data_IF_816721320059
#
_entry.id   IF_816721320059
#
_cell.length_a   1.000
_cell.length_b   1.000
_cell.length_c   1.000
_cell.angle_alpha   90.00
_cell.angle_beta   90.00
_cell.angle_gamma   90.00
#
_symmetry.space_group_name_H-M   'P 1'
#
loop_
_entity.id
_entity.type
_entity.pdbx_description
1 polymer ?
#
# COMPACT_ATOMS: atom_id res chain seq x y z
N UNK A 1 -8.65 37.15 -7.98
CA UNK A 1 -10.36 36.30 -8.35
C UNK A 1 -10.69 35.14 -6.89
N UNK A 2 -11.90 35.85 -6.35
CA UNK A 2 -12.07 35.19 -5.43
C UNK A 2 -13.20 34.13 -5.95
N UNK A 3 -13.20 32.70 -5.17
CA UNK A 3 -14.25 31.80 -5.53
C UNK A 3 -15.34 32.21 -4.51
N UNK A 4 -16.80 32.30 -5.32
CA UNK A 4 -17.79 32.05 -4.25
C UNK A 4 -18.61 30.86 -4.26
N UNK A 5 -18.50 29.92 -3.08
CA UNK A 5 -19.19 28.94 -3.29
C UNK A 5 -20.40 28.50 -2.26
N UNK A 6 -21.49 28.17 -3.60
CA UNK A 6 -22.70 27.70 -3.14
C UNK A 6 -23.08 26.69 -3.45
N UNK A 7 -21.91 25.67 -3.08
CA UNK A 7 -22.28 24.19 -2.70
C UNK A 7 -21.84 23.91 -1.48
N UNK A 8 -22.41 22.66 -0.98
CA UNK A 8 -21.78 21.90 0.03
C UNK A 8 -20.64 21.19 -0.10
N UNK A 9 -19.73 20.94 -1.05
CA UNK A 9 -18.32 20.49 -1.52
C UNK A 9 -17.67 21.85 -1.46
N UNK A 10 -16.26 21.02 -0.75
CA UNK A 10 -14.95 22.02 -0.34
C UNK A 10 -14.39 22.07 -1.21
N UNK A 11 -13.78 23.64 -1.77
CA UNK A 11 -13.66 23.68 -3.27
C UNK A 11 -12.48 24.55 -2.57
N UNK A 12 -11.66 24.81 -3.79
CA UNK A 12 -10.69 25.86 -4.01
C UNK A 12 -10.21 25.56 -5.22
N UNK A 13 -10.16 27.43 -5.97
CA UNK A 13 -9.54 27.68 -7.10
C UNK A 13 -8.01 28.93 -6.71
N UNK A 14 -7.00 27.49 -7.65
CA UNK A 14 -5.63 28.08 -7.70
C UNK A 14 -5.47 28.92 -8.90
N UNK A 15 -4.81 29.93 -8.81
CA UNK A 15 -4.69 31.01 -10.00
C UNK A 15 -3.25 30.90 -10.20
N UNK A 16 -2.78 30.52 -11.45
CA UNK A 16 -1.07 30.81 -11.81
C UNK A 16 -1.05 31.25 -13.33
N UNK A 17 0.19 31.21 -12.90
CA UNK A 17 1.02 31.64 -14.58
C UNK A 17 2.03 30.14 -14.87
N UNK A 18 1.50 30.03 -15.72
CA UNK A 18 2.61 28.88 -16.63
C UNK A 18 3.52 29.20 -17.29
N UNK A 19 4.64 29.15 -17.14
CA UNK A 19 6.13 29.67 -17.19
C UNK A 19 5.63 29.38 -19.31
N UNK A 20 5.83 30.58 -20.08
CA UNK A 20 6.21 30.91 -21.63
C UNK A 20 4.38 30.48 -21.99
N UNK A 21 3.89 31.48 -21.07
CA UNK A 21 2.43 31.80 -21.18
C UNK A 21 1.85 33.00 -21.15
N UNK A 22 0.81 33.51 -21.61
CA UNK A 22 0.55 35.25 -21.06
C UNK A 22 -0.80 35.16 -20.53
N UNK A 23 -0.85 33.80 -20.39
CA UNK A 23 -2.48 33.74 -19.95
C UNK A 23 -2.49 33.28 -18.18
N UNK A 24 -2.99 33.60 -17.63
CA UNK A 24 -3.75 33.02 -16.28
C UNK A 24 -4.38 31.49 -16.87
N UNK A 25 -3.94 30.81 -16.03
CA UNK A 25 -4.37 29.41 -15.76
C UNK A 25 -5.51 29.61 -14.23
N UNK A 26 -6.89 29.07 -14.05
CA UNK A 26 -7.27 28.70 -12.93
C UNK A 26 -7.61 27.77 -13.22
N UNK A 27 -7.20 26.69 -11.86
CA UNK A 27 -7.92 25.28 -12.04
C UNK A 27 -8.92 25.36 -10.54
N UNK A 28 -9.69 24.84 -10.86
CA UNK A 28 -10.84 24.87 -9.62
C UNK A 28 -10.99 23.23 -9.34
N UNK A 29 -10.76 22.80 -7.98
CA UNK A 29 -11.07 21.93 -7.44
C UNK A 29 -12.22 21.87 -6.62
N UNK A 30 -12.93 21.05 -6.57
CA UNK A 30 -14.09 20.24 -5.85
C UNK A 30 -13.89 19.55 -4.96
N UNK A 31 -14.74 18.71 -4.41
CA UNK A 31 -14.20 17.71 -2.87
C UNK A 31 -15.31 17.64 -2.68
N UNK A 32 -15.98 16.01 -2.44
CA UNK A 32 -17.69 15.87 -1.99
C UNK A 32 -17.35 14.47 -1.36
N UNK A 33 -17.49 15.09 -0.20
CA UNK A 33 -17.64 13.94 1.29
C UNK A 33 -18.84 12.89 1.11
N UNK A 34 -19.27 11.54 1.27
CA UNK A 34 -20.37 11.01 1.14
C UNK A 34 -19.98 10.28 2.53
N UNK A 35 -21.49 10.39 3.33
CA UNK A 35 -21.65 8.99 4.27
C UNK A 35 -22.41 7.96 3.62
N UNK A 36 -22.06 6.54 3.87
CA UNK A 36 -22.83 5.50 3.92
C UNK A 36 -23.06 4.79 4.96
N UNK A 37 -24.53 5.14 5.20
CA UNK A 37 -24.75 3.88 6.25
C UNK A 37 -24.79 2.64 6.06
N UNK A 38 -25.08 1.46 6.80
CA UNK A 38 -24.97 0.00 7.08
C UNK A 38 -25.60 -0.46 6.01
N UNK A 39 -26.95 0.33 5.96
CA UNK A 39 -27.93 -0.22 4.90
C UNK A 39 -27.56 0.36 3.19
N UNK A 40 -26.40 0.94 2.96
CA UNK A 40 -25.73 1.29 2.01
C UNK A 40 -26.32 2.76 1.36
N UNK A 41 -27.72 3.45 2.26
CA UNK A 41 -27.90 4.58 2.04
C UNK A 41 -27.02 5.71 2.50
N UNK A 42 -26.61 6.51 0.96
CA UNK A 42 -25.92 7.65 1.15
C UNK A 42 -26.27 8.98 1.26
N UNK A 43 -25.39 10.01 1.86
CA UNK A 43 -25.21 11.49 1.91
C UNK A 43 -24.62 12.02 1.72
N UNK A 44 -24.70 13.19 1.30
CA UNK A 44 -23.58 14.29 1.33
C UNK A 44 -23.18 14.62 2.98
N UNK A 45 -22.10 14.45 3.07
CA UNK A 45 -21.55 15.24 4.90
C UNK A 45 -21.37 16.55 4.72
N UNK A 46 -22.30 17.53 4.70
CA UNK A 46 -22.37 18.78 5.19
C UNK A 46 -21.86 19.05 6.27
N UNK A 47 -21.82 18.31 7.10
CA UNK A 47 -21.50 18.93 8.75
C UNK A 47 -19.91 18.91 8.75
N UNK A 48 -19.15 17.29 8.53
CA UNK A 48 -17.69 17.71 8.40
C UNK A 48 -17.45 17.01 7.26
N UNK A 49 -17.11 17.55 6.02
CA UNK A 49 -16.79 17.57 4.93
C UNK A 49 -14.86 17.04 5.00
N UNK A 50 -14.54 16.20 4.11
CA UNK A 50 -12.85 16.17 4.16
C UNK A 50 -12.99 17.55 3.45
N UNK A 51 -12.00 18.32 3.51
CA UNK A 51 -11.38 19.53 2.64
C UNK A 51 -11.03 19.31 2.03
N UNK A 52 -10.66 20.24 1.03
CA UNK A 52 -9.45 20.13 -0.03
C UNK A 52 -7.77 19.80 0.24
N UNK A 53 -7.16 18.85 0.16
CA UNK A 53 -5.84 18.65 0.81
C UNK A 53 -5.03 19.13 0.00
N UNK A 54 -3.87 19.98 0.61
CA UNK A 54 -2.70 20.29 -0.83
C UNK A 54 -1.65 19.42 -0.67
N UNK A 55 -1.82 18.49 0.13
CA UNK A 55 -0.32 17.35 0.18
C UNK A 55 -1.46 16.57 0.62
N UNK A 56 -0.59 14.97 0.63
CA UNK A 56 -1.15 13.55 0.57
C UNK A 56 -1.36 13.85 2.60
N UNK A 57 -2.37 12.78 3.36
CA UNK A 57 -2.48 12.87 4.98
C UNK A 57 -2.14 11.88 5.12
N UNK A 58 -1.24 11.34 6.62
CA UNK A 58 -0.85 9.98 6.70
C UNK A 58 -2.58 9.93 7.62
N UNK A 59 -3.37 8.42 7.62
CA UNK A 59 -3.96 8.05 8.51
C UNK A 59 -3.33 6.47 9.04
N UNK A 60 -4.29 6.20 10.19
CA UNK A 60 -4.18 4.77 10.31
C UNK A 60 -4.21 3.52 9.34
N UNK A 61 -4.81 4.09 8.40
CA UNK A 61 -5.17 2.99 7.16
C UNK A 61 -4.66 3.13 5.88
N UNK A 62 -3.71 4.38 5.63
CA UNK A 62 -2.69 4.77 4.53
C UNK A 62 -3.32 6.41 4.53
N UNK A 63 -2.38 6.87 3.68
CA UNK A 63 -2.48 8.25 3.16
C UNK A 63 -3.59 8.48 2.37
N UNK A 64 -4.11 9.90 2.29
CA UNK A 64 -5.18 10.46 1.91
C UNK A 64 -4.41 11.22 1.04
N UNK A 65 -4.71 11.12 -0.17
CA UNK A 65 -4.16 12.43 -0.99
C UNK A 65 -3.93 12.89 -1.37
N UNK A 66 -3.50 14.00 -1.46
CA UNK A 66 -3.72 15.70 -2.03
C UNK A 66 -4.41 15.52 -3.50
N UNK A 67 -5.73 16.90 -3.41
CA UNK A 67 -6.25 17.27 -4.38
C UNK A 67 -5.77 18.08 -5.58
N UNK A 68 -4.83 18.91 -5.12
CA UNK A 68 -4.13 19.82 -6.28
C UNK A 68 -3.43 19.21 -7.17
N UNK A 69 -3.21 18.17 -7.10
CA UNK A 69 -2.32 17.96 -8.47
C UNK A 69 -3.31 17.11 -9.84
N UNK A 70 -2.62 18.41 -10.91
CA UNK A 70 -3.88 17.90 -12.09
C UNK A 70 -3.56 16.72 -12.65
N UNK A 71 -4.61 16.14 -12.82
CA UNK A 71 -5.30 14.81 -13.39
C UNK A 71 -4.36 14.82 -14.77
N UNK A 72 -3.29 13.66 -15.21
CA UNK A 72 -2.82 13.36 -16.37
C UNK A 72 -3.75 12.52 -17.47
N UNK A 73 -4.25 12.26 -17.20
CA UNK A 73 -5.06 11.02 -18.14
C UNK A 73 -7.09 11.42 -17.54
N UNK A 74 -7.59 10.72 -18.20
CA UNK A 74 -8.99 10.74 -17.71
C UNK A 74 -9.63 9.62 -17.24
N UNK A 75 -9.23 8.60 -16.58
CA UNK A 75 -9.26 7.67 -16.15
C UNK A 75 -9.69 7.71 -14.18
N UNK A 76 -10.87 6.75 -14.25
CA UNK A 76 -10.88 6.78 -12.79
C UNK A 76 -10.55 6.01 -12.00
N UNK A 77 -9.94 6.50 -10.78
CA UNK A 77 -9.27 5.61 -10.40
C UNK A 77 -10.09 5.90 -8.52
N UNK A 78 -9.90 4.98 -7.76
CA UNK A 78 -11.14 4.45 -6.65
C UNK A 78 -9.96 4.01 -5.97
N UNK A 79 -9.86 4.51 -4.60
CA UNK A 79 -8.54 4.14 -3.72
C UNK A 79 -10.00 3.72 -2.62
N UNK A 80 -9.31 2.54 -1.48
CA UNK A 80 -10.07 2.10 0.17
C UNK A 80 -8.80 2.23 0.80
N UNK A 81 -9.31 3.33 1.98
CA UNK A 81 -8.50 3.32 2.84
C UNK A 81 -9.52 2.66 4.11
N UNK A 82 -9.32 1.38 4.45
CA UNK A 82 -10.34 0.35 4.82
C UNK A 82 -9.52 -0.78 5.79
N UNK A 83 -10.44 -1.35 6.58
CA UNK A 83 -9.97 -2.74 7.25
C UNK A 83 -10.89 -3.59 7.30
N UNK A 84 -10.49 -5.18 6.91
CA UNK A 84 -11.09 -5.81 7.05
C UNK A 84 -11.24 -6.60 8.38
N UNK A 85 -12.62 -6.66 8.54
CA UNK A 85 -13.13 -7.29 9.68
C UNK A 85 -13.44 -8.73 10.02
N UNK A 86 -12.55 -9.78 10.38
CA UNK A 86 -12.97 -11.29 10.23
C UNK A 86 -13.15 -11.72 11.47
N UNK A 87 -13.30 -10.87 12.48
CA UNK A 87 -13.96 -11.73 13.78
C UNK A 87 -12.85 -12.92 14.20
N UNK A 88 -13.08 -13.84 13.80
CA UNK A 88 -12.48 -14.88 14.17
C UNK A 88 -12.18 -16.18 12.96
N UNK A 89 -12.55 -15.71 11.66
CA UNK A 89 -11.67 -16.25 10.52
C UNK A 89 -10.08 -16.06 10.44
N UNK A 90 -9.37 -17.25 10.20
CA UNK A 90 -8.19 -17.27 9.55
C UNK A 90 -7.85 -16.19 8.40
N UNK A 91 -8.48 -16.33 7.36
CA UNK A 91 -8.49 -15.95 5.76
C UNK A 91 -10.69 -15.38 5.84
N UNK A 92 -10.37 -14.07 4.51
CA UNK A 92 -11.21 -14.28 3.91
C UNK A 92 -10.80 -13.40 2.58
N UNK A 93 -11.87 -13.36 2.03
CA UNK A 93 -11.96 -12.81 0.72
C UNK A 93 -12.72 -11.58 1.26
N UNK A 94 -12.18 -10.13 0.17
CA UNK A 94 -12.88 -8.85 0.44
C UNK A 94 -12.81 -8.23 -1.59
N UNK A 95 -13.63 -7.71 -1.36
CA UNK A 95 -14.29 -7.52 -2.83
C UNK A 95 -14.70 -6.22 -2.75
N UNK A 96 -14.10 -5.47 -3.83
CA UNK A 96 -14.67 -4.20 -3.86
C UNK A 96 -15.24 -4.15 -5.21
N UNK A 97 -16.84 -3.47 -5.71
CA UNK A 97 -17.21 -3.30 -7.29
C UNK A 97 -17.76 -1.68 -6.99
N UNK A 98 -17.42 -1.35 -8.25
CA UNK A 98 -17.75 0.01 -8.82
C UNK A 98 -17.85 -0.23 -10.39
N UNK A 99 -19.14 -0.03 -10.42
CA UNK A 99 -19.96 0.10 -11.94
C UNK A 99 -20.00 -1.50 -12.53
N UNK A 100 -19.60 -1.99 -13.61
CA UNK A 100 -19.49 -2.88 -14.21
C UNK A 100 -17.84 -3.54 -13.81
N UNK A 101 -17.28 -3.08 -12.58
CA UNK A 101 -15.94 -3.44 -12.43
C UNK A 101 -16.01 -4.05 -11.15
N UNK A 102 -15.17 -5.11 -10.93
CA UNK A 102 -15.06 -6.11 -9.70
C UNK A 102 -13.51 -6.20 -9.26
N UNK A 103 -13.28 -6.14 -8.29
CA UNK A 103 -11.73 -6.16 -8.16
C UNK A 103 -11.75 -6.96 -6.22
N UNK A 104 -10.98 -8.23 -6.22
CA UNK A 104 -10.74 -8.99 -5.25
C UNK A 104 -9.28 -9.02 -4.20
N UNK A 105 -9.47 -9.18 -2.73
CA UNK A 105 -8.45 -9.05 -2.26
C UNK A 105 -8.21 -10.57 -1.63
N UNK A 106 -7.28 -11.58 -1.13
CA UNK A 106 -7.37 -12.68 -0.27
C UNK A 106 -6.88 -12.01 1.01
N UNK A 107 -7.60 -11.80 1.94
CA UNK A 107 -6.73 -11.40 3.43
C UNK A 107 -7.13 -12.54 4.35
N UNK A 108 -5.76 -13.09 4.92
CA UNK A 108 -5.42 -13.77 6.24
C UNK A 108 -4.85 -13.27 7.00
N UNK A 109 -4.55 -14.15 8.33
CA UNK A 109 -4.30 -13.64 9.60
C UNK A 109 -2.84 -13.41 9.35
N UNK A 110 -2.32 -13.23 10.63
CA UNK A 110 -0.72 -13.51 10.36
C UNK A 110 -0.23 -14.85 10.44
N UNK A 111 0.93 -14.35 8.95
CA UNK A 111 1.55 -16.04 8.55
C UNK A 111 3.29 -15.74 8.33
N UNK A 112 4.27 -16.91 9.04
CA UNK A 112 5.65 -16.74 8.62
C UNK A 112 5.79 -18.08 7.65
N UNK A 113 7.34 -18.03 7.56
CA UNK A 113 7.66 -19.27 6.84
C UNK A 113 8.48 -19.81 8.10
N UNK A 114 8.29 -21.04 8.49
CA UNK A 114 8.90 -21.79 9.11
C UNK A 114 10.05 -22.96 8.27
N UNK A 115 11.25 -22.59 9.01
CA UNK A 115 12.24 -23.76 9.35
C UNK A 115 11.54 -25.07 9.26
N UNK A 116 12.11 -26.20 8.67
CA UNK A 116 11.98 -27.55 8.98
C UNK A 116 12.83 -28.62 8.48
N UNK A 117 12.85 -30.06 8.58
CA UNK A 117 13.84 -30.43 8.07
C UNK A 117 13.01 -31.21 6.65
N UNK A 118 11.88 -30.90 6.85
CA UNK A 118 11.43 -31.16 5.03
C UNK A 118 10.97 -29.77 4.20
N UNK A 119 11.72 -28.55 4.38
CA UNK A 119 12.03 -27.38 3.62
C UNK A 119 11.24 -26.65 4.71
N UNK A 120 11.48 -25.41 3.27
CA UNK A 120 10.08 -24.01 4.51
C UNK A 120 8.95 -24.28 4.36
N UNK A 121 7.85 -24.17 5.23
CA UNK A 121 6.70 -24.63 4.85
C UNK A 121 6.10 -23.43 6.01
N UNK A 122 4.56 -22.57 5.23
CA UNK A 122 3.87 -21.69 5.67
C UNK A 122 3.15 -21.87 7.25
N UNK A 123 3.36 -21.17 7.99
CA UNK A 123 2.57 -21.05 9.46
C UNK A 123 1.01 -21.54 8.99
N UNK A 124 0.22 -21.85 9.82
CA UNK A 124 -1.01 -21.62 10.00
C UNK A 124 -1.34 -20.18 10.17
N UNK A 125 -2.62 -19.69 9.87
CA UNK A 125 -2.62 -18.17 9.61
C UNK A 125 -3.31 -17.93 11.23
N UNK A 126 -3.01 -17.41 11.94
CA UNK A 126 -3.91 -16.46 13.26
C UNK A 126 -5.23 -16.23 12.50
N UNK A 127 -5.99 -15.97 13.86
CA UNK A 127 -7.21 -15.18 13.88
C UNK A 127 -7.31 -13.46 13.18
N UNK A 128 -8.16 -13.66 12.00
CA UNK A 128 -8.29 -12.02 11.47
C UNK A 128 -9.36 -11.04 12.55
N UNK A 129 -8.96 -10.07 13.90
CA UNK A 129 -9.53 -9.34 14.36
C UNK A 129 -9.98 -8.07 13.13
N UNK A 130 -9.06 -6.97 13.05
CA UNK A 130 -9.59 -6.05 12.52
C UNK A 130 -7.71 -5.85 11.52
N UNK A 131 -7.67 -5.82 10.45
CA UNK A 131 -6.42 -6.05 9.72
C UNK A 131 -6.71 -4.54 8.46
N UNK A 132 -5.93 -3.79 9.07
CA UNK A 132 -5.93 -2.78 7.77
C UNK A 132 -5.11 -3.03 6.28
N UNK A 133 -6.17 -2.80 5.50
CA UNK A 133 -5.72 -3.18 4.40
C UNK A 133 -4.54 -2.04 3.80
N UNK A 134 -3.43 -2.25 4.13
CA UNK A 134 -2.14 -1.49 3.95
C UNK A 134 -1.25 -2.07 2.96
N UNK A 135 -0.30 -0.89 2.17
CA UNK A 135 0.94 -1.89 1.73
C UNK A 135 1.75 -2.35 2.27
N UNK A 136 1.88 -1.95 3.26
CA UNK A 136 3.02 -2.73 4.82
C UNK A 136 2.08 -4.11 4.98
N UNK A 137 0.79 -4.37 4.66
CA UNK A 137 0.77 -5.46 4.97
C UNK A 137 0.12 -6.38 3.39
N UNK A 138 0.35 -5.84 2.24
CA UNK A 138 0.93 -6.68 0.55
C UNK A 138 2.51 -6.99 0.82
N UNK A 139 2.58 -7.78 -0.43
CA UNK A 139 3.94 -8.19 -0.73
C UNK A 139 4.77 -7.06 -0.47
N UNK A 140 6.14 -7.56 -0.49
CA UNK A 140 7.19 -6.77 -0.56
C UNK A 140 8.10 -7.03 0.46
N UNK A 141 8.81 -5.55 1.33
CA UNK A 141 9.33 -5.01 2.55
C UNK A 141 10.78 -5.12 2.63
N UNK A 142 11.58 -4.74 3.63
CA UNK A 142 13.05 -4.86 3.56
C UNK A 142 13.32 -5.12 4.72
N UNK A 143 14.96 -5.25 4.66
CA UNK A 143 15.56 -5.76 5.80
C UNK A 143 17.08 -5.46 5.87
N UNK A 144 17.40 -4.87 7.41
CA UNK A 144 18.62 -4.36 7.64
C UNK A 144 20.08 -5.90 6.99
N UNK A 145 20.75 -5.69 6.26
CA UNK A 145 21.63 -6.59 6.03
C UNK A 145 23.28 -6.04 6.44
N UNK A 146 23.86 -6.54 7.25
CA UNK A 146 25.45 -6.42 8.03
C UNK A 146 26.19 -7.10 7.27
N UNK A 147 26.71 -6.25 6.09
CA UNK A 147 28.12 -6.39 5.19
C UNK A 147 29.22 -7.16 5.95
N UNK A 148 29.68 -6.44 7.38
CA UNK A 148 31.11 -6.78 8.15
C UNK A 148 30.44 -5.97 10.05
N UNK A 149 31.32 -5.79 9.86
CA UNK A 149 30.87 -5.45 11.55
C UNK A 149 30.06 -4.25 11.63
N UNK A 150 30.65 -3.15 10.89
CA UNK A 150 30.14 -1.33 10.87
C UNK A 150 29.90 -1.05 9.58
N UNK A 151 29.29 -1.75 8.61
CA UNK A 151 28.71 -1.98 7.59
C UNK A 151 27.35 -2.53 7.15
N UNK A 152 26.15 -1.66 7.35
CA UNK A 152 24.50 -2.19 7.20
C UNK A 152 24.06 -1.68 5.78
N UNK A 153 23.31 -2.40 5.21
CA UNK A 153 22.50 -2.03 3.84
C UNK A 153 21.37 -2.41 4.07
N UNK A 154 20.28 -1.74 3.57
CA UNK A 154 19.32 -1.99 3.51
C UNK A 154 18.96 -3.09 2.44
N UNK A 155 18.23 -4.18 2.33
CA UNK A 155 17.75 -5.12 1.53
C UNK A 155 16.61 -4.86 1.10
N UNK A 156 15.70 -4.70 0.20
CA UNK A 156 14.41 -4.46 -0.26
C UNK A 156 13.74 -4.80 -1.52
N UNK A 157 12.37 -5.18 -1.60
CA UNK A 157 11.63 -5.23 -2.98
C UNK A 157 11.43 -3.44 -3.60
N UNK A 158 12.09 -3.78 -4.57
CA UNK A 158 11.44 -2.55 -5.16
C UNK A 158 10.39 -1.79 -6.06
N UNK A 159 9.57 -2.67 -5.75
CA UNK A 159 8.28 -2.39 -5.78
C UNK A 159 7.70 -2.17 -4.56
N UNK A 160 7.28 -2.57 -3.44
CA UNK A 160 6.89 -2.45 -2.29
C UNK A 160 7.88 -2.59 -1.11
N UNK A 161 9.07 -2.12 -0.52
CA UNK A 161 9.67 -2.14 0.20
C UNK A 161 8.83 -1.67 1.93
N UNK A 162 7.68 -1.17 1.70
CA UNK A 162 7.19 -1.16 2.89
C UNK A 162 6.24 -2.45 3.41
N UNK A 163 6.02 -2.99 2.67
CA UNK A 163 5.55 -4.93 2.52
C UNK A 163 6.50 -5.60 3.19
N UNK A 164 5.90 -7.15 2.86
CA UNK A 164 6.37 -7.96 3.74
C UNK A 164 6.37 -9.67 2.66
N UNK A 165 7.18 -10.45 2.83
CA UNK A 165 7.56 -11.38 2.48
C UNK A 165 8.55 -11.72 1.14
N UNK A 166 9.07 -10.45 1.30
CA UNK A 166 10.50 -10.72 0.36
C UNK A 166 11.11 -11.25 0.82
N UNK A 167 12.27 -11.82 -0.23
CA UNK A 167 13.41 -13.23 0.11
C UNK A 167 14.36 -12.17 0.44
N UNK A 168 14.42 -11.91 1.90
CA UNK A 168 15.85 -10.83 1.88
C UNK A 168 16.97 -11.53 1.75
N UNK A 169 17.10 -13.03 1.99
CA UNK A 169 18.11 -14.39 2.36
C UNK A 169 18.55 -14.31 1.05
N UNK A 170 17.82 -14.06 0.11
CA UNK A 170 17.95 -14.07 -1.50
C UNK A 170 19.16 -13.25 -2.11
N UNK A 171 18.54 -12.30 -1.94
CA UNK A 171 19.23 -10.77 -2.31
C UNK A 171 20.49 -10.34 -1.06
N UNK A 172 20.35 -10.50 0.19
CA UNK A 172 21.95 -11.45 1.28
C UNK A 172 22.59 -11.87 0.47
N UNK A 173 22.32 -12.96 -0.12
CA UNK A 173 23.50 -13.90 -0.83
C UNK A 173 24.22 -13.55 -1.95
N UNK A 174 23.51 -12.72 -2.82
CA UNK A 174 23.79 -11.72 -3.99
C UNK A 174 24.56 -10.74 -3.75
N UNK A 175 23.95 -10.25 -2.80
CA UNK A 175 24.73 -8.71 -2.46
C UNK A 175 26.53 -9.38 -1.29
N UNK A 176 26.12 -10.61 -0.59
CA UNK A 176 27.56 -10.99 -0.45
C UNK A 176 28.62 -11.79 -1.87
N UNK A 177 28.08 -11.69 -2.26
CA UNK A 177 29.14 -12.42 -3.37
C UNK A 177 29.88 -10.96 -4.52
N UNK A 178 28.77 -9.82 -4.44
CA UNK A 178 29.30 -8.97 -5.12
C UNK A 178 30.12 -7.97 -4.45
N UNK A 179 30.52 -8.00 -2.86
CA UNK A 179 31.00 -7.17 -2.22
C UNK A 179 31.92 -8.40 -1.09
N UNK A 180 32.06 -9.43 -2.08
CA UNK A 180 33.26 -10.34 -1.23
C UNK A 180 33.17 -10.43 0.74
N UNK A 181 32.12 -10.27 1.22
CA UNK A 181 31.75 -10.40 2.18
C UNK A 181 32.90 -11.22 3.08
N UNK A 182 33.32 -10.39 3.95
CA UNK A 182 34.31 -11.78 5.15
C UNK A 182 33.50 -12.84 5.29
N UNK A 183 34.06 -13.55 5.99
CA UNK A 183 33.86 -15.33 6.75
C UNK A 183 32.55 -14.66 7.91
N UNK A 184 30.96 -15.00 8.17
CA UNK A 184 29.97 -14.79 9.11
C UNK A 184 29.57 -13.94 8.84
N UNK A 185 29.83 -12.95 7.20
CA UNK A 185 28.60 -11.92 6.66
C UNK A 185 29.03 -12.71 4.87
N UNK A 186 27.68 -11.76 4.29
CA UNK A 186 26.82 -11.05 5.19
C UNK A 186 25.91 -11.60 5.43
N UNK A 187 24.81 -11.23 7.06
CA UNK A 187 24.24 -11.52 7.89
C UNK A 187 22.85 -10.59 7.86
N UNK A 188 21.29 -11.17 8.26
CA UNK A 188 20.37 -10.48 8.22
C UNK A 188 20.31 -10.03 9.76
N UNK A 189 19.36 -8.78 10.33
CA UNK A 189 19.12 -8.68 11.45
C UNK A 189 19.32 -9.93 12.46
N UNK A 190 19.49 -10.03 13.59
CA UNK A 190 19.22 -11.05 14.54
C UNK A 190 17.89 -11.19 14.80
N UNK A 191 17.79 -12.70 14.76
CA UNK A 191 15.98 -12.83 14.91
C UNK A 191 15.31 -12.52 13.59
N UNK A 192 15.54 -12.50 12.26
CA UNK A 192 15.03 -12.45 11.41
C UNK A 192 14.58 -13.44 10.57
N UNK A 193 12.92 -13.13 10.70
CA UNK A 193 11.77 -13.68 10.19
C UNK A 193 11.44 -13.43 8.82
N UNK A 194 10.88 -14.77 8.06
CA UNK A 194 10.39 -13.80 6.64
C UNK A 194 8.78 -14.27 7.35
N UNK A 195 8.15 -13.04 7.53
CA UNK A 195 6.79 -12.95 7.62
C UNK A 195 6.34 -12.87 5.95
N UNK A 196 5.17 -13.77 5.83
CA UNK A 196 3.88 -13.51 4.76
C UNK A 196 2.97 -12.17 4.72
N UNK A 197 2.84 -11.58 3.52
CA UNK A 197 1.60 -10.92 3.62
C UNK A 197 0.62 -11.50 3.99
N UNK A 198 -0.15 -10.47 4.18
CA UNK A 198 -1.76 -10.66 4.37
C UNK A 198 -2.84 -10.38 3.95
N UNK A 199 -2.64 -9.66 2.87
CA UNK A 199 -3.18 -9.09 1.37
C UNK A 199 -2.56 -9.50 0.33
N UNK A 200 -2.82 -10.40 -0.53
CA UNK A 200 -2.30 -11.55 -1.54
C UNK A 200 -3.48 -10.81 -2.95
N UNK A 201 -3.06 -10.91 -4.43
CA UNK A 201 -4.35 -11.31 -4.91
C UNK A 201 -4.89 -12.62 -5.51
N UNK A 202 -5.96 -12.84 -5.08
CA UNK A 202 -6.45 -14.55 -5.21
C UNK A 202 -6.36 -15.22 -6.07
N UNK A 203 -5.62 -14.70 -7.05
CA UNK A 203 -5.36 -15.48 -8.36
C UNK A 203 -3.36 -15.83 -8.58
N UNK A 204 -3.21 -15.05 -7.58
CA UNK A 204 -1.61 -15.25 -7.32
C UNK A 204 -1.16 -15.38 -5.90
N UNK A 205 -1.54 -16.35 -5.30
CA UNK A 205 -1.07 -16.51 -3.45
C UNK A 205 0.12 -17.50 -3.35
N UNK A 206 0.97 -16.90 -2.42
CA UNK A 206 2.22 -17.38 -2.04
C UNK A 206 2.24 -18.66 -1.49
N UNK A 207 2.81 -19.66 -1.97
CA UNK A 207 2.61 -21.00 -2.15
C UNK A 207 3.66 -21.57 -1.99
N UNK A 208 5.01 -21.15 -2.68
CA UNK A 208 7.00 -21.57 -2.37
C UNK A 208 7.22 -20.38 -1.79
N UNK A 209 8.63 -20.47 -1.27
CA UNK A 209 9.67 -19.75 -0.90
C UNK A 209 10.39 -18.99 -1.84
N UNK A 210 9.94 -19.03 -2.92
CA UNK A 210 10.44 -18.36 -4.07
C UNK A 210 9.64 -17.76 -5.30
N UNK A 211 8.50 -17.56 -4.43
CA UNK A 211 7.14 -16.57 -5.17
C UNK A 211 7.38 -15.49 -4.56
N UNK A 212 7.14 -14.93 -5.56
CA UNK A 212 7.20 -12.80 -5.89
C UNK A 212 6.12 -12.60 -6.48
N UNK A 213 5.13 -12.86 -6.48
CA UNK A 213 3.71 -12.04 -6.49
C UNK A 213 4.09 -10.21 -6.60
N UNK A 214 3.71 -9.77 -7.65
CA UNK A 214 2.94 -8.27 -7.78
C UNK A 214 2.47 -7.91 -6.14
N UNK A 215 2.95 -7.12 -5.62
CA UNK A 215 2.04 -6.80 -4.39
C UNK A 215 0.86 -6.19 -4.60
N UNK A 216 -0.48 -6.53 -3.88
CA UNK A 216 -1.80 -6.07 -4.18
C UNK A 216 -2.08 -5.10 -2.87
N UNK A 217 -3.09 -4.04 -3.35
CA UNK A 217 -4.07 -3.09 -2.28
C UNK A 217 -4.53 -2.53 -2.98
N UNK A 218 -5.36 -2.24 -2.14
CA UNK A 218 -6.13 -0.58 -3.16
C UNK A 218 -6.56 0.66 -2.47
N UNK A 219 -5.33 0.40 -1.40
CA UNK A 219 -4.57 1.95 -0.13
C UNK A 219 -4.34 2.91 -1.46
N UNK A 220 -4.19 3.97 -1.06
CA UNK A 220 -3.28 4.53 -1.70
C UNK A 220 -2.01 4.46 -2.24
N UNK A 221 -1.46 4.51 -3.29
CA UNK A 221 -0.31 4.12 -3.56
C UNK A 221 1.42 5.02 -2.83
N UNK A 222 2.01 5.25 -2.07
CA UNK A 222 2.61 6.29 -1.43
C UNK A 222 3.85 6.34 -2.70
N UNK A 223 4.24 7.46 -2.57
CA UNK A 223 4.93 7.82 -3.60
C UNK A 223 6.43 7.36 -3.62
N UNK A 224 6.99 7.07 -2.37
CA UNK A 224 8.15 6.38 -2.84
C UNK A 224 8.05 4.78 -3.12
N UNK A 225 7.02 4.12 -3.08
CA UNK A 225 6.69 2.68 -3.53
C UNK A 225 7.19 2.75 -5.36
N UNK A 226 7.58 1.87 -5.86
CA UNK A 226 7.45 0.92 -7.05
C UNK A 226 6.69 0.61 -7.62
N UNK A 227 5.48 0.50 -7.22
CA UNK A 227 4.21 -0.62 -7.49
C UNK A 227 3.58 0.36 -8.90
N UNK A 228 3.40 -0.76 -9.60
CA UNK A 228 2.74 -0.09 -10.96
C UNK A 228 1.66 -0.63 -11.36
N UNK A 229 0.72 0.73 -11.39
CA UNK A 229 -0.61 0.39 -11.54
C UNK A 229 -0.77 -0.49 -12.81
N UNK A 230 -1.72 -1.36 -13.07
CA UNK A 230 -2.04 -2.10 -14.33
C UNK A 230 -3.20 -1.62 -14.32
#
# INVERSE_FOLDING_TARGET
MELVNQTPAAADLRVSTLEGTTFRYGMLTAKVTFCVDREGRWRIDDQDPYPVLAVDRPTALGELPGDLSPRRDRALEVIVLGAAHGGALTEMEVSLAVGGHARHLRVSGDREWLRGLGGPRISPPAAIGVMPLTWARAFGGAAECWLDERSVIDLFDPQNRRGRGFDAEAQMRDVGKAFEAPAGFPRLADGYRRLLPNIEDPRRPITRWDDAPPPACWATVPTELGVQSR
#
